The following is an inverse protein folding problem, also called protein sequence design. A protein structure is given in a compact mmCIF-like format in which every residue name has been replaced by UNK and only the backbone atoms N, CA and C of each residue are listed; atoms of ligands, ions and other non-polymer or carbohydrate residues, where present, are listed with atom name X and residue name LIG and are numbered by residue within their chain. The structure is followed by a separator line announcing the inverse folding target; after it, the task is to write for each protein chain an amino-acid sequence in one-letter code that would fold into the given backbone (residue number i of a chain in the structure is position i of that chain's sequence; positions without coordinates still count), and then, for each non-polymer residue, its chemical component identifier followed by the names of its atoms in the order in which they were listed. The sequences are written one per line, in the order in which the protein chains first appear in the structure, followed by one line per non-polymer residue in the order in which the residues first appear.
data_IF_310684540465
#
_entry.id   IF_310684540465
#
_cell.length_a   1.000
_cell.length_b   1.000
_cell.length_c   1.000
_cell.angle_alpha   90.00
_cell.angle_beta   90.00
_cell.angle_gamma   90.00
#
_symmetry.space_group_name_H-M   'P 1'
#
loop_
_entity.id
_entity.type
_entity.pdbx_description
1 polymer ?
#
# COMPACT_ATOMS: atom_id res chain seq x y z
N UNK A 1 1.90 20.38 73.56
CA UNK A 1 1.21 20.89 72.79
C UNK A 1 0.85 19.36 71.70
N UNK A 2 0.35 17.82 71.90
CA UNK A 2 0.42 17.26 70.76
C UNK A 2 -0.45 17.15 69.85
N UNK A 3 -0.40 17.15 68.66
CA UNK A 3 -1.79 16.95 67.36
C UNK A 3 -2.19 15.39 67.86
N UNK A 4 -3.46 15.71 68.18
CA UNK A 4 -4.20 13.95 67.81
C UNK A 4 -4.60 13.98 66.68
N UNK A 5 -4.40 12.65 65.60
CA UNK A 5 -4.65 11.95 64.94
C UNK A 5 -6.24 11.45 64.55
N UNK A 6 -6.87 12.01 63.49
CA UNK A 6 -7.88 11.42 63.45
C UNK A 6 -8.21 10.10 62.70
N UNK A 7 -8.90 9.46 63.63
CA UNK A 7 -9.33 8.02 63.22
C UNK A 7 -10.50 8.22 61.85
N UNK A 8 -9.86 8.05 60.75
CA UNK A 8 -10.70 7.64 59.86
C UNK A 8 -11.49 6.37 59.66
N UNK A 9 -12.57 6.23 60.08
CA UNK A 9 -13.54 4.38 59.98
C UNK A 9 -13.84 4.58 58.13
N UNK A 10 -13.09 4.10 57.66
CA UNK A 10 -13.52 3.59 56.39
C UNK A 10 -14.60 2.65 56.19
N UNK A 11 -15.56 2.59 56.21
CA UNK A 11 -16.70 1.77 55.94
C UNK A 11 -16.63 0.66 54.73
N UNK A 12 -15.89 -0.34 54.83
CA UNK A 12 -16.40 -1.14 54.03
C UNK A 12 -17.24 -1.55 52.97
N UNK A 13 -17.22 -0.93 51.56
CA UNK A 13 -19.08 -1.13 50.95
C UNK A 13 -18.50 -3.05 50.43
N UNK A 14 -19.81 -3.33 50.28
CA UNK A 14 -19.69 -5.00 50.41
C UNK A 14 -18.96 -5.42 48.42
N UNK A 15 -17.72 -6.24 48.64
CA UNK A 15 -17.16 -6.76 47.46
C UNK A 15 -17.63 -6.91 46.03
N UNK A 16 -18.96 -7.73 46.61
CA UNK A 16 -19.91 -8.54 45.14
C UNK A 16 -20.26 -7.84 43.90
N UNK A 17 -20.24 -6.47 44.33
CA UNK A 17 -21.14 -5.50 42.93
C UNK A 17 -19.53 -5.23 41.76
N UNK A 18 -18.40 -4.99 42.31
CA UNK A 18 -17.53 -4.77 41.09
C UNK A 18 -17.49 -6.07 40.08
N UNK A 19 -17.42 -7.24 40.72
CA UNK A 19 -16.89 -8.58 40.01
C UNK A 19 -18.02 -8.77 38.86
N UNK A 20 -19.34 -8.71 39.19
CA UNK A 20 -20.63 -8.90 38.57
C UNK A 20 -20.71 -8.13 37.43
N UNK A 21 -20.46 -6.45 36.97
CA UNK A 21 -19.89 -5.50 36.53
C UNK A 21 -18.70 -5.97 35.16
N UNK A 22 -18.26 -6.65 35.31
CA UNK A 22 -16.93 -6.98 34.94
C UNK A 22 -17.12 -7.82 33.88
N UNK A 23 -17.54 -9.05 34.52
CA UNK A 23 -18.45 -10.36 33.63
C UNK A 23 -19.53 -9.43 32.49
N UNK A 24 -20.25 -8.66 32.80
CA UNK A 24 -21.11 -8.22 31.37
C UNK A 24 -20.29 -7.61 30.84
N UNK A 25 -19.45 -6.50 31.25
CA UNK A 25 -18.53 -6.26 30.00
C UNK A 25 -17.71 -7.11 28.98
N UNK A 26 -17.24 -8.06 29.59
CA UNK A 26 -16.41 -9.09 29.31
C UNK A 26 -17.64 -10.01 27.67
N UNK A 27 -18.50 -9.61 28.37
CA UNK A 27 -19.63 -10.69 27.09
C UNK A 27 -19.78 -9.86 26.22
N UNK A 28 -20.32 -8.56 26.04
CA UNK A 28 -20.83 -7.44 25.62
C UNK A 28 -19.74 -7.33 24.36
N UNK A 29 -18.12 -7.41 24.74
CA UNK A 29 -17.04 -7.22 23.74
C UNK A 29 -16.81 -8.46 22.98
N UNK A 30 -17.19 -9.80 23.52
CA UNK A 30 -17.29 -10.86 22.86
C UNK A 30 -18.66 -10.66 21.61
N UNK A 31 -19.45 -10.77 22.00
CA UNK A 31 -20.53 -10.87 21.26
C UNK A 31 -20.33 -9.19 19.81
N UNK A 32 -19.55 -7.86 20.57
CA UNK A 32 -19.07 -7.15 19.44
C UNK A 32 -18.07 -7.54 18.46
N UNK A 33 -17.40 -8.34 18.85
CA UNK A 33 -15.82 -9.18 18.09
C UNK A 33 -16.88 -9.70 17.02
N UNK A 34 -17.11 -10.79 17.89
CA UNK A 34 -18.67 -11.83 16.48
C UNK A 34 -19.45 -11.37 15.74
N UNK A 35 -19.59 -10.23 15.91
CA UNK A 35 -20.66 -9.15 14.83
C UNK A 35 -19.78 -8.98 13.73
N UNK A 36 -18.47 -8.25 14.59
CA UNK A 36 -17.90 -7.91 12.94
C UNK A 36 -17.32 -8.94 12.26
N UNK A 37 -16.79 -9.97 13.01
CA UNK A 37 -16.06 -11.08 12.05
C UNK A 37 -17.49 -11.49 11.28
N UNK A 38 -18.28 -10.93 11.67
CA UNK A 38 -19.79 -11.72 10.70
C UNK A 38 -19.91 -10.83 9.48
N UNK A 39 -20.21 -9.57 10.42
CA UNK A 39 -19.87 -8.23 9.31
C UNK A 39 -18.75 -8.24 7.72
N UNK A 40 -17.96 -8.84 8.47
CA UNK A 40 -16.53 -8.88 7.36
C UNK A 40 -16.74 -9.74 6.64
N UNK A 41 -17.28 -11.08 6.66
CA UNK A 41 -17.13 -12.34 6.03
C UNK A 41 -18.66 -12.50 5.27
N UNK A 42 -19.81 -11.39 5.52
CA UNK A 42 -20.56 -11.38 4.77
C UNK A 42 -20.43 -10.40 3.70
N UNK A 43 -19.31 -9.22 4.10
CA UNK A 43 -18.64 -8.58 3.00
C UNK A 43 -17.40 -9.05 1.80
N UNK A 44 -16.85 -9.91 2.40
CA UNK A 44 -16.17 -10.56 1.32
C UNK A 44 -17.57 -11.76 0.76
N UNK A 45 -18.36 -12.42 1.10
CA UNK A 45 -19.19 -13.08 0.21
C UNK A 45 -19.47 -12.84 -0.71
N UNK A 46 -20.07 -11.27 -0.56
CA UNK A 46 -20.75 -10.10 -1.13
C UNK A 46 -20.14 -10.18 -2.57
N UNK A 47 -18.60 -9.62 -2.30
CA UNK A 47 -17.65 -9.45 -3.44
C UNK A 47 -17.35 -10.25 -4.16
N UNK A 48 -17.55 -11.69 -3.65
CA UNK A 48 -16.73 -12.53 -4.55
C UNK A 48 -19.00 -12.67 -5.51
N UNK A 49 -19.42 -12.88 -5.18
CA UNK A 49 -20.93 -12.82 -5.56
C UNK A 49 -20.76 -11.73 -7.00
N UNK A 50 -20.88 -10.48 -6.72
CA UNK A 50 -20.61 -9.56 -7.96
C UNK A 50 -19.06 -9.86 -8.76
N UNK A 51 -18.62 -10.38 -8.63
CA UNK A 51 -17.59 -11.39 -9.44
C UNK A 51 -17.64 -12.35 -9.89
N UNK A 52 -18.73 -13.27 -9.33
CA UNK A 52 -19.31 -14.53 -10.03
C UNK A 52 -20.42 -14.33 -11.19
N UNK A 53 -21.18 -13.01 -10.74
CA UNK A 53 -22.55 -12.66 -11.41
C UNK A 53 -22.33 -11.33 -13.08
N UNK A 54 -20.85 -11.59 -12.99
CA UNK A 54 -20.56 -10.97 -14.27
C UNK A 54 -21.38 -11.74 -15.37
N UNK A 55 -22.57 -11.40 -15.99
CA UNK A 55 -23.56 -12.04 -16.92
C UNK A 55 -22.29 -12.17 -18.21
N UNK A 56 -22.26 -13.66 -18.69
CA UNK A 56 -21.19 -13.76 -19.56
C UNK A 56 -22.33 -13.01 -21.21
N UNK A 57 -21.32 -12.22 -21.22
CA UNK A 57 -22.17 -11.44 -22.72
C UNK A 57 -23.22 -12.25 -23.42
N UNK A 58 -24.70 -12.36 -23.23
CA UNK A 58 -25.65 -12.70 -23.83
C UNK A 58 -25.75 -12.33 -25.67
N UNK A 59 -24.87 -12.06 -26.16
CA UNK A 59 -24.52 -11.85 -27.74
C UNK A 59 -23.86 -13.14 -28.00
N UNK A 60 -23.06 -14.55 -27.77
CA UNK A 60 -22.13 -15.07 -28.70
C UNK A 60 -23.30 -16.16 -29.16
N UNK A 61 -23.77 -15.76 -30.62
CA UNK A 61 -24.99 -16.57 -31.40
C UNK A 61 -24.20 -18.05 -31.28
N UNK A 62 -24.66 -19.10 -31.10
CA UNK A 62 -24.01 -20.59 -31.04
C UNK A 62 -23.60 -20.72 -32.62
N UNK A 63 -23.12 -20.54 -33.19
CA UNK A 63 -22.57 -20.45 -34.75
C UNK A 63 -21.17 -19.49 -35.36
N UNK A 64 -20.61 -19.05 -34.46
CA UNK A 64 -19.77 -17.60 -34.87
C UNK A 64 -18.80 -18.89 -33.90
N UNK A 65 -18.00 -19.88 -34.92
CA UNK A 65 -17.03 -20.70 -34.90
C UNK A 65 -15.54 -20.03 -34.36
N UNK A 66 -15.59 -19.99 -33.10
CA UNK A 66 -14.09 -19.31 -32.77
C UNK A 66 -12.94 -19.65 -33.64
N UNK A 67 -12.57 -19.08 -34.06
CA UNK A 67 -11.84 -19.95 -35.43
C UNK A 67 -10.09 -20.18 -34.35
N UNK A 68 -9.87 -21.31 -34.63
CA UNK A 68 -8.78 -22.24 -33.33
C UNK A 68 -7.84 -20.72 -33.82
N UNK A 69 -7.42 -20.51 -31.55
CA UNK A 69 -7.01 -19.28 -31.72
C UNK A 69 -5.48 -19.79 -31.66
N UNK A 70 -5.04 -19.43 -32.85
CA UNK A 70 -4.00 -19.69 -33.96
C UNK A 70 -2.78 -18.54 -32.33
N UNK A 71 -1.37 -19.17 -32.85
CA UNK A 71 -0.15 -18.27 -32.59
C UNK A 71 -0.37 -16.97 -32.92
N UNK A 72 -1.29 -16.40 -33.94
CA UNK A 72 -1.62 -15.15 -34.08
C UNK A 72 -2.33 -14.51 -32.97
N UNK A 73 -2.83 -14.98 -31.73
CA UNK A 73 -3.43 -14.02 -30.53
C UNK A 73 -2.32 -14.17 -29.63
N UNK A 74 -1.75 -15.05 -29.43
CA UNK A 74 -0.14 -14.68 -28.81
C UNK A 74 0.56 -13.35 -29.05
N UNK A 75 0.67 -13.51 -30.65
CA UNK A 75 1.32 -12.35 -31.30
C UNK A 75 0.37 -11.24 -30.54
N UNK A 76 -0.51 -11.08 -31.11
CA UNK A 76 -1.52 -10.18 -31.17
C UNK A 76 -1.45 -9.18 -29.55
N UNK A 77 -1.52 -10.10 -28.49
CA UNK A 77 -1.14 -9.67 -27.17
C UNK A 77 -0.21 -9.30 -27.05
N UNK A 78 0.87 -9.61 -27.81
CA UNK A 78 2.46 -9.27 -27.37
C UNK A 78 2.55 -8.12 -27.82
N UNK A 79 2.31 -7.74 -29.25
CA UNK A 79 2.11 -6.69 -30.38
C UNK A 79 1.63 -5.48 -29.06
N UNK A 80 0.30 -5.73 -28.89
CA UNK A 80 -0.22 -5.09 -27.94
C UNK A 80 0.51 -4.61 -26.84
N UNK A 81 0.93 -5.48 -25.91
CA UNK A 81 1.77 -5.01 -25.09
C UNK A 81 2.91 -4.23 -25.42
N UNK A 82 3.82 -4.46 -26.16
CA UNK A 82 4.87 -4.08 -26.56
C UNK A 82 4.51 -2.26 -26.96
N UNK A 83 3.49 -1.86 -27.53
CA UNK A 83 2.33 -1.05 -28.04
C UNK A 83 2.42 0.27 -26.94
N UNK A 84 1.85 -0.47 -25.65
CA UNK A 84 1.64 0.40 -24.34
C UNK A 84 3.08 0.43 -23.64
N UNK A 85 4.42 -0.12 -24.40
CA UNK A 85 5.79 0.42 -23.72
C UNK A 85 5.77 0.57 -22.15
N UNK A 86 5.39 0.71 -21.32
CA UNK A 86 5.29 0.94 -20.00
C UNK A 86 3.65 0.64 -19.55
N UNK A 87 3.62 0.12 -18.36
CA UNK A 87 2.63 -0.56 -17.11
C UNK A 87 3.06 -0.11 -15.95
N UNK A 88 2.45 1.32 -15.28
CA UNK A 88 2.84 1.71 -13.77
C UNK A 88 2.14 2.03 -13.00
N UNK A 89 2.44 1.81 -11.80
CA UNK A 89 2.02 1.82 -10.24
C UNK A 89 2.27 3.06 -9.94
N UNK A 90 1.66 3.64 -8.48
CA UNK A 90 1.94 4.51 -8.07
C UNK A 90 1.89 3.48 -6.49
N UNK A 91 2.75 4.30 -5.73
CA UNK A 91 2.80 4.21 -4.42
C UNK A 91 3.20 5.37 -3.45
N UNK A 92 1.97 5.73 -2.46
CA UNK A 92 2.21 7.03 -1.62
C UNK A 92 2.95 6.11 -0.51
N UNK A 93 4.27 6.86 0.27
CA UNK A 93 4.28 6.87 1.45
C UNK A 93 4.97 8.35 1.76
N UNK A 94 5.76 8.49 3.30
CA UNK A 94 6.55 9.48 3.84
C UNK A 94 7.98 9.32 4.27
N UNK A 95 8.42 10.59 4.14
CA UNK A 95 10.01 10.71 4.24
C UNK A 95 10.18 11.32 5.28
N UNK A 96 10.93 11.68 5.84
CA UNK A 96 11.10 12.49 7.21
C UNK A 96 12.66 12.81 7.18
N UNK A 97 13.13 13.68 7.03
CA UNK A 97 14.43 14.63 7.21
C UNK A 97 14.72 15.06 8.37
N UNK A 98 15.84 15.02 8.90
CA UNK A 98 16.14 15.89 10.08
C UNK A 98 17.13 16.47 10.07
N UNK A 99 17.70 17.79 10.42
CA UNK A 99 18.99 18.13 11.19
C UNK A 99 19.24 18.28 12.82
N UNK A 100 20.29 18.38 12.77
CA UNK A 100 20.56 18.58 14.50
C UNK A 100 21.74 19.22 14.17
N UNK A 101 22.03 19.63 15.34
CA UNK A 101 22.70 20.62 15.66
C UNK A 101 22.91 20.73 17.61
N UNK A 102 24.30 20.01 17.90
CA UNK A 102 24.71 20.66 19.56
C UNK A 102 25.41 21.69 19.46
N UNK A 103 24.89 22.04 20.76
CA UNK A 103 25.83 23.70 20.96
C UNK A 103 25.86 23.69 22.56
N UNK A 104 26.86 23.94 23.51
CA UNK A 104 27.01 24.54 24.23
C UNK A 104 26.05 25.38 24.63
N UNK A 105 25.73 26.34 24.02
CA UNK A 105 24.04 27.19 24.09
C UNK A 105 22.64 26.31 23.95
N UNK A 106 22.60 25.16 23.74
CA UNK A 106 21.65 24.25 23.37
C UNK A 106 21.01 23.64 22.36
N UNK A 107 20.75 22.40 22.14
CA UNK A 107 20.81 21.92 21.22
C UNK A 107 19.35 22.24 20.05
N UNK A 108 19.66 22.09 18.84
CA UNK A 108 18.53 22.50 17.74
C UNK A 108 18.56 21.33 17.14
N UNK A 109 17.22 21.16 16.65
CA UNK A 109 16.67 19.72 16.09
C UNK A 109 15.57 20.60 15.28
N UNK A 110 15.74 20.05 13.73
CA UNK A 110 14.59 20.38 12.86
C UNK A 110 14.05 19.39 12.18
N UNK A 111 12.64 18.87 12.03
CA UNK A 111 12.30 17.57 11.52
C UNK A 111 11.22 17.98 10.27
N UNK A 112 11.34 17.75 8.94
CA UNK A 112 10.82 18.05 8.21
C UNK A 112 10.32 16.79 7.45
N UNK A 113 9.20 15.92 7.58
CA UNK A 113 8.22 14.87 6.98
C UNK A 113 7.29 15.35 5.83
N UNK A 114 7.30 15.22 4.92
CA UNK A 114 6.60 15.09 3.35
C UNK A 114 6.45 13.89 3.05
N UNK A 115 4.75 13.69 2.23
CA UNK A 115 4.48 12.76 1.63
C UNK A 115 5.48 12.38 -0.22
N UNK A 116 5.76 11.15 -0.36
CA UNK A 116 6.35 11.16 -1.29
C UNK A 116 5.41 10.17 -2.55
N UNK A 117 5.22 10.57 -3.71
CA UNK A 117 4.83 9.39 -5.07
C UNK A 117 6.29 9.03 -5.59
N UNK A 118 6.02 7.74 -5.37
CA UNK A 118 7.06 6.76 -5.93
C UNK A 118 6.35 5.81 -7.24
N UNK A 119 6.46 6.31 -8.20
CA UNK A 119 6.21 5.43 -9.32
C UNK A 119 7.12 4.43 -10.09
N UNK A 120 6.88 3.17 -10.35
CA UNK A 120 7.57 2.03 -10.56
C UNK A 120 7.03 1.71 -11.62
N UNK A 121 7.72 1.12 -12.58
CA UNK A 121 6.87 0.79 -13.95
C UNK A 121 7.52 -0.88 -14.03
N UNK A 122 6.88 -1.53 -15.12
CA UNK A 122 7.23 -2.71 -15.55
C UNK A 122 7.30 -2.13 -17.44
N UNK A 123 8.53 -2.12 -17.72
CA UNK A 123 9.03 -2.36 -18.92
C UNK A 123 8.45 -3.43 -20.28
N UNK A 124 7.51 -2.84 -20.99
CA UNK A 124 7.45 -4.20 -21.88
C UNK A 124 7.59 -4.28 -23.53
N UNK A 125 8.52 -2.86 -23.70
CA UNK A 125 9.15 -2.53 -25.11
C UNK A 125 10.01 -4.47 -25.37
N UNK A 126 10.48 -4.43 -24.19
CA UNK A 126 11.53 -5.29 -24.63
C UNK A 126 11.51 -6.86 -24.05
N UNK A 127 9.88 -7.02 -23.88
CA UNK A 127 9.52 -8.49 -23.96
C UNK A 127 10.37 -9.21 -24.81
N UNK A 128 10.30 -10.71 -24.30
CA UNK A 128 11.23 -11.32 -25.53
C UNK A 128 10.14 -12.23 -26.13
N UNK A 129 10.48 -13.25 -27.09
CA UNK A 129 9.29 -13.63 -28.21
C UNK A 129 8.33 -14.47 -27.16
N UNK A 130 9.05 -15.55 -26.41
CA UNK A 130 8.53 -16.41 -25.83
C UNK A 130 8.23 -15.66 -24.26
N UNK A 131 8.21 -14.92 -23.94
CA UNK A 131 7.26 -13.59 -22.95
C UNK A 131 5.54 -14.33 -22.77
N UNK A 132 5.32 -14.73 -24.05
CA UNK A 132 3.96 -14.64 -23.67
C UNK A 132 3.56 -16.76 -23.88
N UNK A 133 3.34 -17.50 -23.22
CA UNK A 133 3.23 -18.59 -23.37
C UNK A 133 1.79 -18.98 -23.20
N UNK A 134 1.40 -19.95 -24.59
CA UNK A 134 -0.03 -19.98 -24.25
C UNK A 134 -0.34 -21.68 -24.06
N UNK A 135 -1.44 -21.76 -23.51
CA UNK A 135 -1.75 -23.51 -22.91
C UNK A 135 -3.26 -23.55 -23.45
N UNK A 136 -3.48 -24.19 -24.36
CA UNK A 136 -4.79 -24.39 -24.84
C UNK A 136 -5.64 -25.26 -23.49
N UNK A 137 -4.74 -26.40 -23.35
CA UNK A 137 -5.31 -27.23 -22.44
C UNK A 137 -6.27 -26.57 -21.52
N UNK A 138 -5.77 -25.15 -21.00
CA UNK A 138 -5.98 -24.55 -19.68
C UNK A 138 -6.61 -23.77 -19.91
N UNK A 139 -7.06 -23.38 -21.10
CA UNK A 139 -7.08 -21.72 -21.59
C UNK A 139 -6.48 -20.64 -20.83
N UNK A 140 -5.23 -21.09 -20.75
CA UNK A 140 -4.43 -19.71 -19.97
C UNK A 140 -3.42 -19.24 -20.68
N UNK A 141 -3.52 -17.86 -20.29
CA UNK A 141 -1.95 -17.12 -20.96
C UNK A 141 -0.83 -17.07 -19.71
N UNK A 142 0.06 -17.69 -19.73
CA UNK A 142 1.56 -17.47 -18.73
C UNK A 142 2.52 -15.70 -19.48
N UNK A 143 1.79 -15.01 -18.96
CA UNK A 143 2.97 -13.92 -19.57
C UNK A 143 4.17 -13.52 -18.37
N UNK A 144 5.38 -14.07 -19.05
CA UNK A 144 6.37 -13.54 -18.40
C UNK A 144 6.90 -12.20 -18.44
N UNK A 145 7.14 -11.51 -17.35
CA UNK A 145 7.31 -9.81 -17.25
C UNK A 145 8.46 -9.32 -16.61
N UNK A 146 9.20 -9.13 -16.93
CA UNK A 146 10.56 -8.40 -16.00
C UNK A 146 10.08 -7.34 -15.28
N UNK A 147 10.51 -7.45 -12.99
CA UNK A 147 10.02 -6.82 -12.24
C UNK A 147 10.03 -5.61 -12.72
N UNK A 148 8.97 -4.97 -11.31
CA UNK A 148 9.14 -3.48 -11.54
C UNK A 148 10.12 -3.06 -10.87
N UNK A 149 10.37 -1.82 -11.68
CA UNK A 149 11.61 -1.27 -11.50
C UNK A 149 11.11 0.37 -11.07
N UNK A 150 11.96 1.07 -10.35
CA UNK A 150 11.86 2.37 -9.98
C UNK A 150 11.94 3.69 -11.48
N UNK A 151 10.60 4.27 -11.71
CA UNK A 151 11.05 5.11 -12.88
C UNK A 151 11.09 6.89 -12.08
N UNK A 152 10.00 6.93 -11.18
CA UNK A 152 10.43 8.11 -10.31
C UNK A 152 10.20 8.34 -8.99
N UNK A 153 10.27 9.45 -8.55
CA UNK A 153 9.56 9.62 -7.03
C UNK A 153 9.62 11.06 -6.81
N UNK A 154 8.22 11.74 -6.63
CA UNK A 154 8.21 12.77 -6.61
C UNK A 154 7.84 13.02 -4.38
N UNK A 155 8.50 14.52 -4.49
CA UNK A 155 8.09 14.37 -3.25
C UNK A 155 6.65 15.77 -3.30
N UNK A 156 5.73 15.24 -2.35
CA UNK A 156 4.76 16.71 -2.47
C UNK A 156 5.12 17.91 -1.39
N UNK A 157 5.68 18.74 -1.97
CA UNK A 157 6.62 19.90 -1.15
C UNK A 157 5.06 20.57 -0.35
N UNK A 158 3.78 20.75 -1.00
CA UNK A 158 2.66 21.68 -0.75
C UNK A 158 2.39 20.97 0.47
N UNK A 159 2.51 19.25 0.94
CA UNK A 159 1.95 18.69 2.11
C UNK A 159 2.99 18.18 3.22
N UNK A 160 4.12 19.14 3.23
CA UNK A 160 5.29 19.12 4.17
C UNK A 160 4.98 19.61 5.53
N UNK A 161 5.00 18.94 6.48
CA UNK A 161 4.95 19.17 8.00
C UNK A 161 6.47 19.64 8.81
N UNK A 162 6.72 20.39 9.16
CA UNK A 162 8.05 20.95 9.44
C UNK A 162 7.76 21.09 11.61
N UNK A 163 8.67 20.58 11.89
CA UNK A 163 8.73 20.82 13.60
C UNK A 163 10.10 21.34 13.78
N UNK A 164 10.64 22.37 14.73
CA UNK A 164 11.36 22.60 14.99
C UNK A 164 11.42 22.84 16.52
N UNK A 165 12.32 22.14 17.43
CA UNK A 165 12.66 22.29 18.89
C UNK A 165 13.90 22.89 19.13
N UNK A 166 14.04 23.72 20.09
CA UNK A 166 15.11 25.01 19.88
C UNK A 166 15.52 24.94 21.32
N UNK A 167 16.57 25.02 21.59
CA UNK A 167 16.76 24.99 23.48
C UNK A 167 16.54 26.39 24.05
N UNK A 168 15.87 26.12 25.14
CA UNK A 168 16.05 27.92 25.73
C UNK A 168 16.90 28.94 25.10
N UNK A 169 18.28 28.71 25.22
CA UNK A 169 18.99 29.92 24.64
C UNK A 169 19.22 30.12 23.07
N UNK A 170 18.72 29.38 22.56
CA UNK A 170 18.43 29.59 20.88
C UNK A 170 17.41 29.95 20.34
N UNK A 171 17.64 30.91 19.60
CA UNK A 171 16.45 31.64 18.88
C UNK A 171 15.51 31.05 17.75
N UNK A 172 14.30 30.52 18.25
CA UNK A 172 13.19 29.52 16.93
C UNK A 172 13.36 30.36 15.63
N UNK A 173 14.04 31.80 15.21
CA UNK A 173 13.56 32.17 14.35
C UNK A 173 14.55 32.00 13.51
N UNK A 174 16.04 32.12 14.05
CA UNK A 174 17.39 32.58 13.18
C UNK A 174 17.84 31.12 13.21
N UNK A 175 18.52 30.36 13.87
CA UNK A 175 18.71 28.86 14.08
C UNK A 175 17.37 27.99 13.36
N UNK A 176 16.33 28.03 13.78
CA UNK A 176 15.50 27.01 13.31
C UNK A 176 15.46 26.97 11.50
N UNK A 177 15.14 28.41 10.83
CA UNK A 177 14.85 28.11 9.63
C UNK A 177 16.19 27.93 8.92
N UNK A 178 17.19 28.06 9.54
CA UNK A 178 18.58 27.38 8.82
C UNK A 178 18.65 26.10 8.81
N UNK A 179 18.37 25.44 9.68
CA UNK A 179 18.11 23.68 10.51
C UNK A 179 16.85 23.32 9.54
N UNK A 180 15.69 23.94 8.98
CA UNK A 180 14.80 23.59 8.60
C UNK A 180 15.12 23.60 6.66
N UNK A 181 15.51 24.76 6.21
CA UNK A 181 16.57 24.67 5.34
C UNK A 181 17.37 23.62 4.78
N UNK A 182 18.06 23.28 5.32
CA UNK A 182 19.34 22.08 5.62
C UNK A 182 18.00 21.06 5.67
N UNK A 183 17.23 20.84 6.83
CA UNK A 183 16.25 19.69 6.29
C UNK A 183 15.69 19.36 4.94
N UNK A 184 14.76 19.91 4.62
CA UNK A 184 14.55 20.60 3.43
C UNK A 184 14.99 19.52 1.93
N UNK A 185 16.56 20.28 2.05
CA UNK A 185 17.31 20.07 1.08
C UNK A 185 18.04 18.35 0.77
N UNK A 186 17.84 18.35 2.21
CA UNK A 186 18.34 16.46 2.41
C UNK A 186 16.36 15.89 2.05
N UNK A 187 15.71 16.29 2.77
CA UNK A 187 14.64 15.37 2.11
C UNK A 187 14.52 14.99 0.71
N UNK A 188 14.68 15.25 -0.16
CA UNK A 188 14.67 15.41 -1.85
C UNK A 188 15.75 14.24 -1.80
N UNK A 189 17.05 14.44 -1.57
CA UNK A 189 17.83 13.15 -1.43
C UNK A 189 17.46 12.09 -0.81
N UNK A 190 16.59 12.11 0.34
CA UNK A 190 16.30 10.84 0.72
C UNK A 190 15.32 10.18 0.02
N UNK A 191 14.31 11.15 -0.35
CA UNK A 191 13.62 11.03 -1.23
C UNK A 191 14.20 9.68 -2.50
N UNK A 192 15.00 10.45 -3.00
CA UNK A 192 15.64 9.83 -4.66
C UNK A 192 16.06 8.30 -3.84
N UNK A 193 16.79 8.48 -2.53
CA UNK A 193 17.21 7.13 -2.32
C UNK A 193 16.46 6.11 -1.17
N UNK A 194 15.13 6.64 -1.27
CA UNK A 194 14.02 5.65 -0.39
C UNK A 194 13.76 3.99 -1.30
N UNK A 195 13.94 3.54 -0.12
CA UNK A 195 13.88 1.91 -0.82
C UNK A 195 12.49 1.68 -0.02
N UNK A 196 11.61 0.67 -0.51
CA UNK A 196 10.61 0.08 -0.74
C UNK A 196 10.89 -0.61 0.70
N UNK A 197 10.17 -0.67 1.82
CA UNK A 197 9.88 -1.97 2.91
C UNK A 197 9.40 -3.22 1.90
N UNK A 198 9.58 -4.80 2.33
CA UNK A 198 9.33 -5.66 1.69
C UNK A 198 7.76 -5.68 1.58
N UNK A 199 7.25 -4.84 2.40
CA UNK A 199 5.46 -5.31 2.39
C UNK A 199 5.09 -4.01 1.13
N UNK A 200 5.64 -3.06 0.93
CA UNK A 200 5.20 -1.99 -0.25
C UNK A 200 5.63 -2.73 -1.60
N UNK A 201 7.13 -3.53 -1.32
CA UNK A 201 7.75 -4.05 -2.51
C UNK A 201 6.97 -5.35 -2.84
N UNK A 202 6.30 -6.45 -2.05
CA UNK A 202 5.07 -6.74 -2.98
C UNK A 202 3.92 -6.22 -2.94
N UNK A 203 3.49 -5.13 -2.42
CA UNK A 203 2.33 -4.86 -2.82
C UNK A 203 2.23 -4.09 -4.11
N UNK A 204 3.75 -3.25 -4.75
CA UNK A 204 3.42 -3.31 -6.13
C UNK A 204 3.92 -4.52 -6.74
N UNK A 205 4.33 -5.08 -6.62
CA UNK A 205 4.21 -6.69 -7.49
C UNK A 205 2.93 -6.95 -7.71
N UNK A 206 1.64 -7.28 -6.93
CA UNK A 206 0.48 -7.53 -6.76
C UNK A 206 -0.59 -6.53 -7.64
N UNK A 207 -0.24 -5.29 -7.64
CA UNK A 207 -0.84 -3.95 -8.20
C UNK A 207 -0.01 -4.10 -9.51
N UNK A 208 0.86 -4.46 -10.07
CA UNK A 208 1.21 -4.99 -11.30
C UNK A 208 0.80 -5.95 -12.13
N UNK A 209 0.80 -7.19 -11.35
CA UNK A 209 -0.04 -8.23 -11.76
C UNK A 209 -0.99 -7.98 -12.10
N UNK A 210 -2.37 -7.16 -11.30
CA UNK A 210 -3.42 -7.12 -11.12
C UNK A 210 -4.02 -6.14 -12.43
N UNK A 211 -2.85 -4.72 -12.78
CA UNK A 211 -2.52 -4.59 -13.97
C UNK A 211 -2.93 -5.15 -15.33
N UNK A 212 -1.92 -5.33 -15.56
CA UNK A 212 -1.23 -6.20 -16.59
C UNK A 212 -2.25 -7.65 -16.75
N UNK A 213 -2.70 -8.37 -15.66
CA UNK A 213 -3.85 -9.48 -15.81
C UNK A 213 -4.98 -8.88 -16.08
N UNK A 214 -5.79 -7.17 -16.20
CA UNK A 214 -6.42 -6.65 -16.60
C UNK A 214 -6.31 -6.18 -18.07
N UNK A 215 -5.57 -5.89 -18.72
CA UNK A 215 -4.78 -5.49 -19.65
C UNK A 215 -5.20 -6.66 -20.84
N UNK A 216 -4.49 -7.77 -20.25
CA UNK A 216 -4.27 -9.23 -20.83
C UNK A 216 -6.03 -9.11 -20.86
N UNK A 217 -6.74 -9.46 -20.06
CA UNK A 217 -8.72 -9.36 -20.34
C UNK A 217 -9.06 -9.00 -21.02
N UNK A 218 -8.62 -7.54 -21.42
CA UNK A 218 -8.92 -6.59 -22.37
C UNK A 218 -8.90 -7.44 -23.73
N UNK A 219 -7.62 -7.28 -23.83
CA UNK A 219 -6.78 -7.98 -25.36
C UNK A 219 -7.62 -9.23 -25.57
N UNK A 220 -7.82 -9.87 -24.79
CA UNK A 220 -8.05 -11.75 -25.10
C UNK A 220 -8.94 -11.70 -24.45
N UNK A 221 -10.44 -11.35 -24.65
CA UNK A 221 -11.31 -11.94 -23.46
C UNK A 221 -11.74 -13.23 -23.34
N UNK A 222 -12.25 -13.55 -22.11
CA UNK A 222 -12.50 -14.82 -22.28
C UNK A 222 -11.31 -16.10 -21.50
N UNK A 223 -10.16 -15.45 -21.22
CA UNK A 223 -8.54 -16.04 -21.12
C UNK A 223 -8.25 -15.63 -19.69
N UNK A 224 -8.33 -16.01 -18.75
CA UNK A 224 -7.32 -16.15 -17.38
C UNK A 224 -5.45 -16.04 -17.70
N UNK A 225 -5.14 -14.49 -17.63
CA UNK A 225 -4.05 -14.63 -17.28
C UNK A 225 -2.98 -14.72 -15.86
N UNK A 226 -1.71 -15.86 -16.00
CA UNK A 226 -1.25 -15.70 -14.64
C UNK A 226 0.06 -14.94 -15.24
N UNK A 227 0.36 -13.63 -14.64
CA UNK A 227 1.56 -12.75 -14.96
C UNK A 227 2.74 -13.82 -13.92
N UNK A 228 3.80 -14.04 -14.48
CA UNK A 228 4.91 -14.11 -13.63
C UNK A 228 6.62 -13.50 -13.97
N UNK A 229 7.05 -13.37 -12.59
CA UNK A 229 8.08 -12.18 -13.04
C UNK A 229 9.35 -12.67 -13.46
N UNK A 230 10.01 -11.89 -13.63
CA UNK A 230 11.42 -12.84 -14.30
C UNK A 230 12.24 -13.24 -13.19
N UNK A 231 11.79 -12.57 -12.38
CA UNK A 231 13.18 -13.30 -10.69
C UNK A 231 12.31 -14.38 -10.39
N UNK A 232 11.54 -14.73 -10.21
CA UNK A 232 10.75 -15.94 -9.64
C UNK A 232 10.68 -17.47 -10.49
#
# INVERSE_FOLDING_TARGET
MSPREPTSTTIAGPPGRALARRRAWVRVWTLAAAAVVFVALAWGLRRLERSAGQPLPAGATPGESVAPITLDRAVAVRVALRALKVVTVEIRTEVTSRSFERSVMGDVEAAVTAPVRLLYGCDLSGLPDDAVEWSETLGLIRLTVPPPSRVSGEVLGQFERAEVRAGWLRSREGAGERHLGLARRDLHLRAQRLVLDADQARQVRDLTRDQLSSLVSTIAPGKRAVIVFGDE
#
